data_IF_527116510037
#
_entry.id   IF_527116510037
#
_cell.length_a   1.000
_cell.length_b   1.000
_cell.length_c   1.000
_cell.angle_alpha   90.00
_cell.angle_beta   90.00
_cell.angle_gamma   90.00
#
_symmetry.space_group_name_H-M   'P 1'
#
loop_
_entity.id
_entity.type
_entity.pdbx_description
1 polymer ?
#
# COMPACT_ATOMS: atom_id res chain seq x y z
N UNK A 1 12.71 -10.46 7.92
CA UNK A 1 11.53 -10.79 9.07
C UNK A 1 10.09 -10.72 8.39
N UNK A 2 9.53 -11.12 7.64
CA UNK A 2 8.30 -10.85 6.92
C UNK A 2 7.43 -10.31 8.47
N UNK A 3 6.85 -8.90 7.93
CA UNK A 3 5.89 -8.05 8.55
C UNK A 3 4.81 -9.49 9.09
N UNK A 4 4.54 -10.09 10.65
CA UNK A 4 3.58 -10.61 10.78
C UNK A 4 2.35 -10.37 10.84
N UNK A 5 1.41 -9.64 9.91
CA UNK A 5 0.45 -9.01 10.14
C UNK A 5 -1.20 -10.31 9.83
N UNK A 6 -0.94 -11.09 10.83
CA UNK A 6 -2.14 -12.18 10.97
C UNK A 6 -2.99 -12.08 11.54
N UNK A 7 -3.93 -11.15 10.82
CA UNK A 7 -5.32 -10.44 10.56
C UNK A 7 -5.31 -10.62 8.93
N UNK A 8 -6.66 -11.58 9.13
CA UNK A 8 -7.09 -11.82 7.97
C UNK A 8 -7.49 -10.43 7.23
N UNK A 9 -6.14 -10.55 6.27
CA UNK A 9 -6.10 -9.22 5.10
C UNK A 9 -7.15 -9.17 4.24
N UNK A 10 -7.45 -9.98 3.49
CA UNK A 10 -9.21 -10.09 2.85
C UNK A 10 -9.96 -9.61 3.79
N UNK A 11 -10.34 -10.54 4.90
CA UNK A 11 -11.63 -9.70 5.65
C UNK A 11 -11.36 -8.06 5.80
N UNK A 12 -10.20 -7.43 6.25
CA UNK A 12 -10.18 -6.26 6.47
C UNK A 12 -10.37 -5.36 5.52
N UNK A 13 -9.86 -5.74 3.99
CA UNK A 13 -9.62 -5.32 3.39
C UNK A 13 -11.37 -5.25 2.41
N UNK A 14 -11.86 -6.08 2.23
CA UNK A 14 -13.27 -6.24 2.36
C UNK A 14 -14.19 -4.72 2.91
N UNK A 15 -13.95 -5.50 4.28
CA UNK A 15 -15.05 -4.27 5.63
C UNK A 15 -14.42 -2.56 4.87
N UNK A 16 -13.11 -2.79 4.59
CA UNK A 16 -12.47 -0.96 4.39
C UNK A 16 -13.57 -0.63 2.84
N UNK A 17 -13.45 -1.73 1.99
CA UNK A 17 -14.15 -1.61 0.77
C UNK A 17 -15.87 -1.14 1.05
N UNK A 18 -16.35 -2.04 1.26
CA UNK A 18 -17.68 -2.34 2.04
C UNK A 18 -18.39 -0.91 2.54
N UNK A 19 -17.36 -0.66 3.15
CA UNK A 19 -17.54 1.11 3.99
C UNK A 19 -16.83 2.16 3.70
N UNK A 20 -16.27 1.95 1.91
CA UNK A 20 -15.43 3.11 1.25
C UNK A 20 -14.52 3.86 2.15
N UNK A 21 -14.00 3.44 3.30
CA UNK A 21 -13.39 3.92 4.37
C UNK A 21 -11.52 2.90 4.83
N UNK A 22 -11.04 4.03 4.62
CA UNK A 22 -9.32 3.83 4.44
C UNK A 22 -9.01 4.04 6.34
N UNK A 23 -8.28 3.53 6.63
CA UNK A 23 -7.42 3.52 8.19
C UNK A 23 -6.64 4.47 7.84
N UNK A 24 -6.40 5.71 8.98
CA UNK A 24 -5.57 6.69 9.29
C UNK A 24 -4.42 6.26 10.01
N UNK A 25 -4.79 5.09 10.72
CA UNK A 25 -3.50 4.69 11.13
C UNK A 25 -2.48 3.95 10.09
N UNK A 26 -1.20 4.30 9.77
CA UNK A 26 -0.06 3.85 8.58
C UNK A 26 -0.53 2.36 8.79
N UNK A 27 -0.18 1.58 9.97
CA UNK A 27 0.01 0.17 10.17
C UNK A 27 -1.18 -0.51 9.42
N UNK A 28 -2.62 0.03 9.82
CA UNK A 28 -3.78 -0.27 8.97
C UNK A 28 -3.98 -0.31 7.54
N UNK A 29 -3.78 0.95 7.52
CA UNK A 29 -3.50 1.28 6.33
C UNK A 29 -2.40 0.33 5.15
N UNK A 30 -0.85 0.07 5.61
CA UNK A 30 -0.21 -0.81 5.17
C UNK A 30 -1.13 -2.36 4.56
N UNK A 31 -1.86 -2.78 5.65
CA UNK A 31 -3.11 -4.13 5.33
C UNK A 31 -4.03 -4.06 4.00
N UNK A 32 -4.20 -2.83 4.10
CA UNK A 32 -5.33 -2.73 2.92
C UNK A 32 -4.28 -2.02 1.36
N UNK A 33 -3.56 -1.89 1.23
CA UNK A 33 -2.02 -1.32 0.40
C UNK A 33 -1.78 -2.85 0.01
N UNK A 34 -1.02 -3.76 0.99
CA UNK A 34 -0.73 -4.83 0.33
C UNK A 34 -1.48 -5.38 -0.58
N UNK A 35 -3.19 -5.76 0.23
CA UNK A 35 -4.33 -6.69 -0.37
C UNK A 35 -4.66 -6.21 -1.61
N UNK A 36 -4.26 -4.92 -1.64
CA UNK A 36 -4.88 -3.82 -2.65
C UNK A 36 -3.76 -4.50 -4.25
N UNK A 37 -2.49 -4.42 -3.80
CA UNK A 37 -1.66 -4.73 -4.66
C UNK A 37 -1.47 -6.23 -5.15
N UNK A 38 -1.65 -6.71 -4.16
CA UNK A 38 -2.03 -7.88 -4.21
C UNK A 38 -3.34 -9.04 -5.00
N UNK A 39 -3.94 -7.82 -5.19
CA UNK A 39 -5.61 -8.50 -6.49
C UNK A 39 -5.04 -7.56 -7.41
N UNK A 40 -4.69 -6.38 -7.46
CA UNK A 40 -5.06 -5.81 -8.49
C UNK A 40 -3.88 -5.70 -10.19
N UNK A 41 -2.43 -5.85 -9.32
CA UNK A 41 -1.18 -5.62 -9.85
C UNK A 41 -0.50 -6.57 -9.73
N UNK A 42 0.69 -6.72 -10.67
CA UNK A 42 1.89 -7.73 -10.67
C UNK A 42 2.74 -6.92 -10.44
N UNK A 43 3.76 -7.76 -9.57
CA UNK A 43 5.06 -7.36 -9.04
C UNK A 43 6.04 -7.27 -10.32
N UNK A 44 7.00 -6.33 -10.33
CA UNK A 44 7.64 -5.99 -11.34
C UNK A 44 6.88 -5.27 -12.57
N UNK A 45 5.78 -5.34 -12.57
CA UNK A 45 5.06 -4.74 -13.81
C UNK A 45 5.04 -3.09 -14.33
N UNK A 46 4.89 -2.44 -14.89
CA UNK A 46 4.52 -0.87 -14.93
C UNK A 46 3.04 -0.65 -15.39
N UNK A 47 2.02 0.15 -15.29
CA UNK A 47 1.09 0.29 -15.21
C UNK A 47 1.18 2.06 -15.47
N UNK A 48 0.48 2.61 -16.74
CA UNK A 48 0.06 4.00 -17.13
C UNK A 48 -0.91 4.44 -15.70
N UNK A 49 -0.36 5.54 -15.34
CA UNK A 49 -1.31 6.48 -14.21
C UNK A 49 -2.75 6.08 -14.25
N UNK A 50 -3.29 6.59 -15.51
CA UNK A 50 -4.74 6.18 -15.54
C UNK A 50 -5.26 4.81 -14.96
N UNK A 51 -4.62 3.47 -15.31
CA UNK A 51 -4.46 2.02 -15.43
C UNK A 51 -4.61 1.81 -13.84
N UNK A 52 -3.46 2.76 -13.15
CA UNK A 52 -3.32 2.39 -11.99
C UNK A 52 -4.61 3.35 -11.51
N UNK A 53 -5.23 4.65 -11.78
CA UNK A 53 -6.52 5.48 -10.80
C UNK A 53 -7.60 4.04 -11.08
N UNK A 54 -7.72 3.88 -12.22
CA UNK A 54 -9.26 2.92 -12.21
C UNK A 54 -9.28 1.50 -12.02
N UNK A 55 -7.86 0.99 -11.49
CA UNK A 55 -8.05 -0.37 -10.68
C UNK A 55 -8.45 -0.32 -9.39
N UNK A 56 -7.57 1.16 -8.85
CA UNK A 56 -7.77 1.23 -7.42
C UNK A 56 -9.07 1.86 -7.32
N UNK A 57 -9.90 2.29 -8.34
CA UNK A 57 -11.46 3.09 -8.41
C UNK A 57 -12.30 1.86 -8.44
N UNK A 58 -12.10 0.64 -8.72
CA UNK A 58 -12.96 -0.42 -8.86
C UNK A 58 -13.15 -0.63 -7.25
N UNK A 59 -12.50 -0.14 -6.14
CA UNK A 59 -12.46 -0.67 -5.09
C UNK A 59 -12.68 0.65 -4.21
N UNK A 60 -12.29 1.89 -4.33
CA UNK A 60 -12.36 2.58 -3.12
C UNK A 60 -12.37 4.13 -4.37
N UNK A 61 -14.26 4.55 -4.09
CA UNK A 61 -13.84 6.24 -4.39
C UNK A 61 -12.92 7.15 -4.05
N UNK A 62 -11.84 6.89 -3.36
CA UNK A 62 -10.97 8.21 -3.58
C UNK A 62 -9.31 7.40 -3.97
N UNK A 63 -9.36 6.84 -5.32
CA UNK A 63 -8.27 6.21 -5.92
C UNK A 63 -6.92 6.99 -5.81
N UNK A 64 -7.33 8.24 -6.11
CA UNK A 64 -5.88 9.27 -6.18
C UNK A 64 -5.20 9.43 -4.89
N UNK A 65 -5.73 9.22 -3.54
CA UNK A 65 -4.98 9.52 -2.04
C UNK A 65 -4.51 7.89 -2.32
N UNK A 66 -5.23 6.36 -2.47
CA UNK A 66 -4.60 5.55 -2.13
C UNK A 66 -3.46 5.13 -3.52
N UNK A 67 -3.55 5.58 -4.67
CA UNK A 67 -2.19 5.99 -5.33
C UNK A 67 -0.93 6.52 -4.73
N UNK A 68 -1.03 7.52 -4.35
CA UNK A 68 -0.27 8.18 -3.13
C UNK A 68 0.76 8.08 -2.02
N UNK A 69 -0.60 7.14 -1.66
CA UNK A 69 0.10 6.22 -0.55
C UNK A 69 0.69 5.18 -0.80
N UNK A 70 0.25 4.52 -2.37
CA UNK A 70 1.29 3.10 -2.72
C UNK A 70 2.72 4.29 -2.84
N UNK A 71 3.19 5.47 -3.02
CA UNK A 71 4.55 5.95 -3.28
C UNK A 71 4.67 5.89 -2.02
N UNK A 72 4.35 6.88 -0.99
CA UNK A 72 4.57 7.40 -0.02
C UNK A 72 5.34 6.10 1.02
N UNK A 73 4.92 4.76 0.70
CA UNK A 73 5.08 3.63 1.33
C UNK A 73 5.80 2.77 0.58
N UNK A 74 6.56 3.21 -0.46
CA UNK A 74 7.79 2.75 -1.33
C UNK A 74 7.27 1.83 -1.79
N UNK A 75 6.18 0.94 -2.21
CA UNK A 75 5.54 0.08 -3.10
C UNK A 75 5.51 -0.20 -4.06
N UNK A 76 5.39 2.09 -4.71
CA UNK A 76 5.36 1.86 -6.33
C UNK A 76 6.10 2.94 -6.61
N UNK A 77 7.03 2.65 -7.67
CA UNK A 77 7.82 4.10 -7.73
C UNK A 77 7.27 4.97 -9.16
N UNK A 78 7.06 5.97 -9.00
CA UNK A 78 6.26 7.06 -10.57
C UNK A 78 7.35 7.52 -11.04
N UNK A 79 7.33 7.17 -12.81
CA UNK A 79 7.91 8.17 -13.35
C UNK A 79 7.44 9.30 -14.51
N UNK A 80 7.87 10.51 -13.70
CA UNK A 80 6.94 11.36 -14.09
C UNK A 80 7.20 11.45 -16.05
N UNK A 81 8.12 11.31 -16.20
CA UNK A 81 8.77 11.21 -17.69
C UNK A 81 7.55 10.13 -18.81
N UNK A 82 7.24 8.79 -18.32
CA UNK A 82 6.46 8.00 -19.07
C UNK A 82 4.99 8.28 -17.98
N UNK A 83 5.06 8.94 -17.26
CA UNK A 83 3.39 9.48 -16.89
C UNK A 83 3.13 7.69 -16.30
N UNK A 84 4.23 6.72 -15.75
CA UNK A 84 4.04 5.37 -15.24
C UNK A 84 4.26 5.04 -13.90
N UNK A 85 3.98 4.32 -13.26
CA UNK A 85 4.22 3.33 -11.92
C UNK A 85 4.84 2.26 -12.21
N UNK A 86 6.04 1.79 -11.69
CA UNK A 86 6.29 0.53 -11.71
C UNK A 86 5.87 -0.01 -10.09
N UNK A 87 5.48 -1.78 -10.08
CA UNK A 87 5.41 -2.19 -8.97
C UNK A 87 6.42 -2.75 -8.54
N UNK A 88 6.72 -2.36 -7.00
CA UNK A 88 7.85 -2.67 -6.59
C UNK A 88 7.59 -4.04 -6.00
N UNK A 89 8.86 -4.66 -6.00
CA UNK A 89 8.94 -6.49 -5.14
C UNK A 89 9.46 -5.90 -3.89
N UNK A 90 8.69 -4.85 -3.00
CA UNK A 90 9.22 -5.29 -1.74
C UNK A 90 8.26 -5.64 -0.64
N UNK A 91 8.57 -6.56 0.20
CA UNK A 91 8.40 -6.08 1.51
C UNK A 91 8.78 -5.03 2.65
N UNK A 92 8.59 -4.53 3.06
CA UNK A 92 9.05 -3.22 3.61
C UNK A 92 9.82 -3.62 4.98
N UNK A 93 11.66 -3.36 4.75
CA UNK A 93 12.74 -4.05 5.51
C UNK A 93 12.22 -2.93 6.98
N UNK A 94 13.32 -3.56 7.91
CA UNK A 94 12.95 -2.47 9.65
C UNK A 94 13.46 -1.30 8.89
N UNK A 95 14.63 -1.16 7.96
CA UNK A 95 15.19 -0.13 7.54
C UNK A 95 14.20 1.08 7.00
N UNK A 96 13.65 0.45 5.67
CA UNK A 96 12.69 1.41 5.14
C UNK A 96 11.85 1.43 6.23
N UNK A 97 11.69 1.14 7.25
CA UNK A 97 10.21 1.55 8.23
C UNK A 97 10.92 2.66 9.19
N UNK A 98 12.35 2.51 9.58
CA UNK A 98 12.77 3.46 9.89
C UNK A 98 13.26 5.08 9.22
N UNK A 99 13.29 4.38 7.86
CA UNK A 99 13.94 5.81 6.87
C UNK A 99 12.61 6.13 6.59
N UNK A 100 11.49 5.53 6.40
CA UNK A 100 9.70 6.40 6.59
C UNK A 100 9.41 7.13 7.97
N UNK A 101 9.65 8.21 7.64
CA UNK A 101 9.00 8.49 9.23
C UNK A 101 7.14 8.42 9.55
N UNK A 102 6.74 8.08 8.42
CA UNK A 102 4.92 7.63 8.48
C UNK A 102 5.32 6.50 9.26
N UNK A 103 6.03 5.48 9.06
CA UNK A 103 6.34 3.97 9.89
C UNK A 103 6.74 3.84 10.42
N UNK A 104 7.98 4.98 11.52
CA UNK A 104 9.04 4.46 12.13
C UNK A 104 7.85 5.19 13.70
N UNK A 105 6.74 5.85 13.31
CA UNK A 105 5.77 5.94 14.41
C UNK A 105 4.95 5.09 14.75
N UNK A 106 4.95 4.21 13.42
CA UNK A 106 3.95 2.52 13.92
C UNK A 106 4.68 1.20 13.80
N UNK A 107 5.84 1.53 14.11
CA UNK A 107 7.04 0.37 13.77
C UNK A 107 6.67 -0.58 15.22
N UNK A 108 6.22 -0.18 16.24
CA UNK A 108 5.42 -1.18 17.19
C UNK A 108 4.53 -1.77 17.03
N UNK A 109 3.21 -1.32 15.91
CA UNK A 109 1.98 -1.68 15.70
C UNK A 109 2.30 -2.47 14.67
N UNK A 110 3.45 -2.13 13.87
CA UNK A 110 4.05 -3.12 12.67
C UNK A 110 4.73 -4.43 13.18
N UNK A 111 5.20 -4.33 14.04
CA UNK A 111 6.46 -5.28 15.21
C UNK A 111 7.66 -5.28 14.68
N UNK A 112 8.20 -3.88 14.12
CA UNK A 112 9.26 -3.85 13.95
C UNK A 112 10.44 -3.23 14.67
N UNK A 113 9.67 -2.61 15.74
CA UNK A 113 10.60 -2.13 16.69
C UNK A 113 9.75 -2.53 18.15
N UNK A 114 10.71 -3.34 19.50
CA UNK A 114 10.13 -3.47 20.55
C UNK A 114 10.46 -2.42 21.30
#
# INVERSE_FOLDING_TARGET
MALDFDRDREAFFEKCRESDSVPGNSALKLVVLEELLDREFETGETYTKTEVTERIGEHFAEPIHLRRELVNFGYVHYDNRANEYEILTRTLSEEDVRENGHLTRHAKDLGVLN
#
